data_IF_390009396061
#
_entry.id   IF_390009396061
#
_cell.length_a   1.000
_cell.length_b   1.000
_cell.length_c   1.000
_cell.angle_alpha   90.00
_cell.angle_beta   90.00
_cell.angle_gamma   90.00
#
_symmetry.space_group_name_H-M   'P 1'
#
loop_
_entity.id
_entity.type
_entity.pdbx_description
1 polymer ?
#
# COMPACT_ATOMS: atom_id res chain seq x y z
N UNK A 1 10.87 22.56 10.08
CA UNK A 1 10.96 20.77 9.94
C UNK A 1 10.20 19.88 10.27
N UNK A 2 9.12 19.50 9.42
CA UNK A 2 8.30 18.84 9.76
C UNK A 2 8.70 17.28 9.66
N UNK A 3 8.15 16.47 10.61
CA UNK A 3 8.86 14.87 10.52
C UNK A 3 7.75 14.09 10.75
N UNK A 4 7.62 13.39 10.40
CA UNK A 4 6.80 11.54 10.39
C UNK A 4 7.93 10.62 11.23
N UNK A 5 7.05 9.60 12.17
CA UNK A 5 7.76 9.07 12.98
C UNK A 5 6.88 7.63 13.12
N UNK A 6 6.95 6.70 12.08
CA UNK A 6 6.10 5.40 12.31
C UNK A 6 6.19 4.99 13.74
N UNK A 7 6.99 4.99 14.29
CA UNK A 7 6.71 4.74 15.78
C UNK A 7 5.39 5.67 16.63
N UNK A 8 5.36 6.80 15.85
CA UNK A 8 4.26 7.23 16.94
C UNK A 8 3.04 7.03 15.85
N UNK A 9 3.03 6.46 14.55
CA UNK A 9 1.40 6.44 14.08
C UNK A 9 1.05 5.18 14.01
N UNK A 10 0.34 4.88 14.90
CA UNK A 10 -0.85 3.91 15.08
C UNK A 10 -1.77 3.31 13.61
N UNK A 11 -1.65 4.07 12.70
CA UNK A 11 -2.61 3.73 11.39
C UNK A 11 -3.73 2.80 12.00
N UNK A 12 -4.00 1.92 10.63
CA UNK A 12 -5.29 1.18 10.58
C UNK A 12 -4.73 -0.36 10.35
N UNK A 13 -5.18 -1.05 11.28
CA UNK A 13 -5.47 -2.12 11.32
C UNK A 13 -6.52 -3.13 10.42
N UNK A 14 -6.17 -3.28 9.41
CA UNK A 14 -7.43 -3.85 8.15
C UNK A 14 -7.70 -5.66 8.55
N UNK A 15 -9.06 -5.87 8.05
CA UNK A 15 -9.58 -7.37 8.44
C UNK A 15 -8.39 -8.03 7.75
N UNK A 16 -8.08 -7.99 6.43
CA UNK A 16 -6.95 -8.48 5.55
C UNK A 16 -5.78 -8.91 5.80
N UNK A 17 -5.45 -8.44 7.16
CA UNK A 17 -4.46 -9.13 8.02
C UNK A 17 -3.19 -8.19 7.68
N UNK A 18 -3.51 -6.66 7.01
CA UNK A 18 -2.61 -5.98 6.99
C UNK A 18 -2.86 -4.41 8.19
N UNK A 19 -1.67 -3.85 8.68
CA UNK A 19 -1.44 -2.69 9.00
C UNK A 19 -1.10 -1.37 7.97
N UNK A 20 -1.51 -0.58 8.10
CA UNK A 20 -1.68 0.74 7.34
C UNK A 20 -0.83 2.12 7.99
N UNK A 21 -0.13 2.27 7.97
CA UNK A 21 0.47 3.26 8.42
C UNK A 21 0.66 5.05 7.65
N UNK A 22 0.06 5.66 7.30
CA UNK A 22 0.31 6.80 6.52
C UNK A 22 1.58 8.00 7.36
N UNK A 23 2.61 8.02 6.90
CA UNK A 23 3.58 8.90 6.80
C UNK A 23 3.52 10.01 6.24
N UNK A 24 3.13 10.34 5.23
CA UNK A 24 2.70 11.81 4.31
C UNK A 24 1.13 11.93 3.85
N UNK A 25 0.44 12.40 4.18
CA UNK A 25 -1.30 12.24 3.83
C UNK A 25 -2.16 12.02 5.57
N UNK A 26 -3.41 12.22 5.23
CA UNK A 26 -4.38 11.07 6.03
C UNK A 26 -4.11 11.73 7.47
N UNK A 27 -3.64 11.65 8.39
CA UNK A 27 -3.86 12.02 9.51
C UNK A 27 -2.13 12.33 10.84
N UNK A 28 -1.51 12.11 9.26
CA UNK A 28 0.17 12.54 9.56
C UNK A 28 0.51 13.41 10.08
N UNK A 29 1.70 14.14 10.80
CA UNK A 29 2.17 15.57 10.47
C UNK A 29 2.72 16.27 9.07
N UNK A 30 2.67 15.27 8.35
CA UNK A 30 3.34 15.85 6.64
C UNK A 30 1.97 15.98 5.97
N UNK A 31 1.49 16.70 4.98
CA UNK A 31 0.76 17.08 4.46
C UNK A 31 1.35 17.20 2.85
N UNK A 32 1.54 17.38 2.41
CA UNK A 32 2.00 17.13 0.71
C UNK A 32 0.87 17.48 0.10
N UNK A 33 1.29 18.78 -1.17
CA UNK A 33 -0.01 18.91 -1.70
C UNK A 33 -0.38 18.07 -3.14
N UNK A 34 0.92 17.27 -3.64
CA UNK A 34 0.45 16.46 -4.68
C UNK A 34 0.50 14.79 -4.58
N UNK A 35 0.63 14.14 -3.39
CA UNK A 35 0.88 12.71 -3.03
C UNK A 35 0.84 12.57 -1.39
N UNK A 36 0.16 11.02 -1.54
CA UNK A 36 0.57 10.52 0.30
C UNK A 36 1.51 9.49 -0.30
N UNK A 37 2.21 9.03 1.11
CA UNK A 37 2.84 7.89 1.12
C UNK A 37 2.68 7.24 2.69
N UNK A 38 2.51 6.17 2.68
CA UNK A 38 2.61 5.54 3.70
C UNK A 38 3.21 3.87 3.33
N UNK A 39 3.49 3.40 5.22
CA UNK A 39 4.39 2.23 5.34
C UNK A 39 3.09 1.34 5.47
N UNK A 40 3.29 -0.30 5.06
CA UNK A 40 2.18 -1.36 4.92
C UNK A 40 2.78 -2.23 5.68
N UNK A 41 2.39 -3.36 6.66
CA UNK A 41 2.83 -4.47 7.24
C UNK A 41 1.77 -5.38 6.63
N UNK A 42 2.27 -6.24 5.77
CA UNK A 42 1.21 -7.87 5.47
C UNK A 42 1.63 -8.86 6.58
N UNK A 43 0.51 -9.40 7.32
CA UNK A 43 0.93 -10.48 7.88
C UNK A 43 1.09 -11.83 7.55
N UNK A 44 2.40 -12.75 7.84
CA UNK A 44 2.43 -14.26 7.02
C UNK A 44 1.35 -14.11 6.83
N UNK A 45 1.06 -15.63 6.17
CA UNK A 45 -0.66 -16.18 6.21
C UNK A 45 -1.45 -15.80 5.66
N UNK A 46 -1.43 -14.89 4.46
CA UNK A 46 -2.15 -14.47 3.23
C UNK A 46 -2.48 -12.79 3.85
N UNK A 47 -1.59 -11.98 4.38
CA UNK A 47 -2.19 -10.73 4.51
C UNK A 47 -2.01 -10.42 3.12
N UNK A 48 -2.90 -9.18 3.13
CA UNK A 48 -3.04 -8.51 1.80
C UNK A 48 -3.52 -7.51 1.94
N UNK A 49 -3.76 -6.56 0.54
CA UNK A 49 -4.61 -5.57 0.29
C UNK A 49 -5.24 -6.46 -1.15
N UNK A 50 -6.71 -6.07 -0.76
CA UNK A 50 -7.62 -7.23 -1.38
C UNK A 50 -7.56 -6.71 -3.03
N UNK A 51 -7.85 -7.27 -4.31
CA UNK A 51 -8.06 -7.03 -5.57
C UNK A 51 -9.54 -5.64 -5.18
N UNK A 52 -8.68 -4.33 -5.99
CA UNK A 52 -9.23 -3.02 -5.81
C UNK A 52 -8.47 -2.32 -7.31
N UNK A 53 -9.22 -1.20 -7.75
CA UNK A 53 -8.10 -0.12 -8.25
C UNK A 53 -8.87 1.26 -7.84
N UNK A 54 -8.03 2.06 -8.36
CA UNK A 54 -8.25 3.85 -7.48
C UNK A 54 -7.99 4.67 -8.87
N UNK A 55 -8.43 5.52 -9.00
CA UNK A 55 -8.22 6.83 -10.23
C UNK A 55 -6.45 6.86 -10.14
N UNK A 56 -6.03 7.38 -8.77
CA UNK A 56 -4.31 7.86 -9.00
C UNK A 56 -3.78 6.55 -9.42
N UNK A 57 -2.56 7.35 -9.94
CA UNK A 57 -1.49 6.25 -10.09
C UNK A 57 -0.65 5.83 -8.58
N UNK A 58 -0.23 4.79 -8.83
CA UNK A 58 0.69 4.48 -7.29
C UNK A 58 1.74 3.86 -7.85
N UNK A 59 2.69 3.65 -7.02
CA UNK A 59 3.90 2.99 -6.61
C UNK A 59 3.95 1.94 -5.18
N UNK A 60 4.05 1.03 -5.12
CA UNK A 60 4.82 -0.39 -4.29
C UNK A 60 6.66 0.15 -4.40
N UNK A 61 6.56 -0.06 -2.95
CA UNK A 61 7.94 -0.05 -2.83
C UNK A 61 8.61 -1.19 -1.84
N UNK A 62 9.00 -2.29 -2.01
CA UNK A 62 8.73 -3.55 -1.10
C UNK A 62 9.84 -3.48 -0.45
N UNK A 63 9.47 -2.95 1.09
CA UNK A 63 11.18 -3.37 1.68
C UNK A 63 11.84 -4.59 2.15
N UNK A 64 11.20 -5.24 2.59
CA UNK A 64 11.30 -6.33 3.39
C UNK A 64 10.06 -7.28 2.92
N UNK A 65 10.91 -8.53 2.66
CA UNK A 65 10.03 -9.92 2.48
C UNK A 65 9.39 -10.07 1.04
N UNK A 66 8.71 -11.27 0.75
CA UNK A 66 7.84 -11.19 -0.32
C UNK A 66 6.79 -11.72 -0.21
N UNK A 67 5.77 -11.42 -1.82
CA UNK A 67 4.88 -11.13 -1.79
C UNK A 67 4.30 -12.07 -3.64
N UNK A 68 3.05 -11.64 -3.57
CA UNK A 68 2.31 -12.53 -5.07
C UNK A 68 2.14 -10.70 -5.38
N UNK A 69 2.33 -10.14 -6.66
CA UNK A 69 1.75 -8.79 -7.29
C UNK A 69 0.67 -9.56 -7.79
N UNK A 70 -0.53 -8.68 -8.31
CA UNK A 70 -1.55 -8.80 -9.07
C UNK A 70 -1.62 -7.63 -9.76
N UNK A 71 -1.49 -7.65 -11.28
CA UNK A 71 -1.74 -6.18 -11.86
C UNK A 71 -2.62 -6.27 -12.91
N UNK A 72 -3.97 -6.01 -13.11
CA UNK A 72 -4.37 -6.47 -14.36
C UNK A 72 -4.64 -7.45 -14.62
N UNK A 73 -4.03 -8.41 -15.96
CA UNK A 73 -4.11 -9.72 -16.10
C UNK A 73 -2.61 -10.54 -15.34
N UNK A 74 -2.20 -9.58 -15.26
CA UNK A 74 -0.19 -10.01 -14.89
C UNK A 74 -0.13 -10.11 -13.71
N UNK A 75 0.49 -11.61 -13.12
CA UNK A 75 0.55 -11.72 -12.03
C UNK A 75 2.33 -12.01 -11.66
N UNK A 76 3.22 -11.87 -10.66
CA UNK A 76 4.40 -12.62 -10.65
C UNK A 76 4.95 -11.86 -9.10
N UNK A 77 6.12 -12.80 -8.41
CA UNK A 77 6.35 -12.41 -6.90
C UNK A 77 7.52 -10.87 -7.44
N UNK A 78 7.41 -10.71 -6.14
CA UNK A 78 8.13 -9.63 -6.05
C UNK A 78 8.77 -9.39 -4.40
N UNK A 79 10.14 -8.99 -4.10
CA UNK A 79 10.69 -9.19 -3.44
C UNK A 79 11.66 -7.41 -2.81
N UNK A 80 11.95 -7.90 -1.67
CA UNK A 80 12.75 -6.67 -1.36
C UNK A 80 13.42 -6.01 -2.48
N UNK A 81 13.56 -4.43 -2.31
CA UNK A 81 14.00 -3.73 -3.09
C UNK A 81 14.02 -3.38 -4.64
N UNK A 82 12.36 -3.70 -4.74
CA UNK A 82 11.43 -4.19 -6.25
C UNK A 82 10.66 -2.96 -5.81
N UNK A 83 10.49 -2.26 -6.83
CA UNK A 83 9.10 -1.50 -6.82
C UNK A 83 8.26 -1.72 -7.91
N UNK A 84 7.13 -1.78 -8.00
CA UNK A 84 5.68 -1.66 -8.83
C UNK A 84 5.30 -0.73 -9.55
N UNK A 85 5.13 -0.33 -10.47
CA UNK A 85 4.29 0.82 -10.81
C UNK A 85 2.38 0.26 -11.31
N UNK A 86 1.81 1.21 -10.50
CA UNK A 86 0.21 0.43 -10.66
C UNK A 86 -0.38 2.00 -11.50
N UNK A 87 -0.39 1.81 -13.07
CA UNK A 87 -1.57 2.88 -13.48
C UNK A 87 -2.65 2.82 -12.49
N UNK A 88 -3.46 4.34 -12.49
CA UNK A 88 -4.86 4.55 -12.37
C UNK A 88 -5.45 3.92 -13.23
N UNK A 89 -6.50 3.38 -12.07
CA UNK A 89 -7.66 2.58 -13.15
C UNK A 89 -7.36 0.80 -12.68
N UNK A 90 -6.13 0.27 -12.92
CA UNK A 90 -5.95 -0.53 -12.76
C UNK A 90 -6.09 -1.62 -12.01
N UNK A 91 -7.34 -2.61 -12.04
CA UNK A 91 -6.94 -3.66 -10.50
C UNK A 91 -5.73 -3.89 -10.56
N UNK A 92 -5.46 -4.23 -9.02
CA UNK A 92 -4.45 -5.01 -8.39
C UNK A 92 -4.93 -5.21 -6.96
N UNK A 93 -3.50 -6.14 -6.38
CA UNK A 93 -3.53 -6.69 -5.33
C UNK A 93 -2.67 -7.21 -4.90
N UNK A 94 -1.88 -7.27 -3.47
CA UNK A 94 -0.61 -7.76 -3.15
C UNK A 94 -0.84 -8.39 -1.95
N UNK A 95 -0.36 -9.53 -2.09
CA UNK A 95 -0.06 -10.70 -1.10
C UNK A 95 0.83 -11.36 -0.36
N UNK A 96 1.02 -11.05 0.47
CA UNK A 96 1.87 -11.69 1.34
C UNK A 96 2.26 -13.25 1.46
N UNK A 97 2.97 -14.33 0.73
CA UNK A 97 3.17 -14.73 0.10
C UNK A 97 4.63 -15.95 1.02
N UNK A 98 5.29 -14.76 2.07
CA UNK A 98 6.42 -15.70 2.85
C UNK A 98 6.01 -16.00 4.38
N UNK A 99 6.86 -16.31 4.55
CA UNK A 99 6.56 -16.59 6.37
C UNK A 99 7.20 -15.81 7.26
N UNK A 100 7.70 -14.04 6.53
CA UNK A 100 7.89 -13.28 7.17
C UNK A 100 6.53 -12.28 7.09
N UNK A 101 6.77 -11.27 7.86
CA UNK A 101 6.19 -10.13 7.72
C UNK A 101 6.07 -9.53 6.04
N UNK A 102 5.34 -9.31 5.45
CA UNK A 102 6.22 -8.11 3.90
C UNK A 102 5.67 -6.86 4.08
N UNK A 103 6.81 -5.71 3.93
CA UNK A 103 6.55 -4.47 4.37
C UNK A 103 7.17 -3.66 3.02
N UNK A 104 5.68 -2.89 3.25
CA UNK A 104 6.00 -2.21 1.71
C UNK A 104 5.57 -0.85 1.59
N UNK A 105 6.03 0.32 1.04
CA UNK A 105 6.24 1.71 0.78
C UNK A 105 5.11 2.10 0.05
N UNK A 106 4.33 2.52 -0.06
CA UNK A 106 3.23 3.00 -1.09
C UNK A 106 3.35 4.58 -0.92
N UNK A 107 3.45 5.25 -2.72
CA UNK A 107 3.77 6.90 -2.96
C UNK A 107 2.20 6.76 -3.90
N UNK A 108 1.16 6.93 -3.61
CA UNK A 108 0.19 7.63 -4.42
C UNK A 108 -0.09 9.19 -5.11
N UNK A 109 -0.02 9.00 -5.90
CA UNK A 109 -0.33 10.61 -6.82
C UNK A 109 -1.58 11.48 -6.69
N UNK A 110 -1.92 12.47 -6.60
CA UNK A 110 -3.27 13.21 -5.86
C UNK A 110 -3.14 12.76 -4.45
N UNK A 111 -2.96 13.98 -3.65
CA UNK A 111 -3.27 13.94 -1.94
C UNK A 111 -4.56 13.74 -1.94
N UNK A 112 -4.74 13.29 -0.98
CA UNK A 112 -6.12 12.98 -0.28
C UNK A 112 -6.22 11.29 -0.36
N UNK A 113 -7.73 10.80 0.14
CA UNK A 113 -8.23 9.46 -0.32
C UNK A 113 -8.07 9.12 -1.14
N UNK A 114 -8.03 8.10 -1.31
CA UNK A 114 -7.77 7.22 -2.62
C UNK A 114 -9.41 7.28 -3.65
N UNK A 115 -9.16 7.55 -4.75
CA UNK A 115 -11.10 7.25 -5.47
C UNK A 115 -11.41 5.65 -5.96
N UNK A 116 -11.73 5.16 -4.86
CA UNK A 116 -11.95 3.73 -5.31
C UNK A 116 -12.75 3.56 -6.50
N UNK A 117 -13.02 2.31 -7.24
CA UNK A 117 -13.88 2.14 -8.21
C UNK A 117 -14.76 2.19 -7.68
N UNK A 118 -16.54 2.54 -8.21
CA UNK A 118 -17.67 2.11 -7.89
C UNK A 118 -17.82 0.52 -7.27
N UNK A 119 -18.75 0.64 -6.18
CA UNK A 119 -18.78 -0.87 -5.76
C UNK A 119 -17.63 -1.35 -5.28
N UNK A 120 -16.45 -0.84 -4.89
CA UNK A 120 -15.20 -2.10 -4.32
C UNK A 120 -15.38 -0.68 -2.86
N UNK A 121 -14.61 -1.83 -1.40
CA UNK A 121 -14.84 -1.71 -0.84
C UNK A 121 -13.27 -2.55 -0.33
N UNK A 122 -12.35 -1.15 0.22
CA UNK A 122 -10.60 -1.52 0.35
C UNK A 122 -11.39 -1.93 2.17
N UNK A 123 -10.75 -3.34 2.36
CA UNK A 123 -11.10 -4.02 3.54
C UNK A 123 -9.54 -3.98 4.16
#
# INVERSE_FOLDING_TARGET
>A
MIVSDLKEISGTIFPARRRTQPFVGGSAPIQAETFNMGFVTFEPGGGQVPWHSQEQEEIYYIVEGTGEMCLGEEKRTVIAGQAVYIPGGVFHQLTNTGETPLKMIYCCAAAGPPVLHPKQELE
#
